data_IF_530920888129
#
_entry.id   IF_530920888129
#
_cell.length_a   1.000
_cell.length_b   1.000
_cell.length_c   1.000
_cell.angle_alpha   90.00
_cell.angle_beta   90.00
_cell.angle_gamma   90.00
#
_symmetry.space_group_name_H-M   'P 1'
#
loop_
_entity.id
_entity.type
_entity.pdbx_description
1 polymer ?
#
# COMPACT_ATOMS: atom_id res chain seq x y z
N UNK A 1 -38.62 44.80 33.40
CA UNK A 1 -37.11 44.00 33.49
C UNK A 1 -37.55 42.75 32.31
N UNK A 2 -36.82 42.63 31.42
CA UNK A 2 -36.36 41.80 30.23
C UNK A 2 -36.63 40.45 31.13
N UNK A 3 -37.32 39.19 31.07
CA UNK A 3 -37.23 38.09 31.23
C UNK A 3 -36.16 37.17 30.16
N UNK A 4 -36.29 37.37 29.19
CA UNK A 4 -35.39 37.16 28.01
C UNK A 4 -33.93 36.52 27.87
N UNK A 5 -33.38 37.84 28.65
CA UNK A 5 -31.80 38.01 28.45
C UNK A 5 -31.26 36.47 30.09
N UNK A 6 -32.31 36.58 30.74
CA UNK A 6 -32.07 35.62 32.20
C UNK A 6 -31.63 33.91 31.63
N UNK A 7 -32.86 33.60 31.12
CA UNK A 7 -33.13 32.53 30.30
C UNK A 7 -31.79 31.96 29.25
N UNK A 8 -31.23 32.97 28.50
CA UNK A 8 -30.33 33.09 27.85
C UNK A 8 -29.07 32.66 28.25
N UNK A 9 -28.98 33.29 29.17
CA UNK A 9 -27.68 33.26 30.11
C UNK A 9 -27.63 32.07 31.05
N UNK A 10 -28.88 31.39 31.84
CA UNK A 10 -28.84 30.44 31.97
C UNK A 10 -28.67 29.42 30.92
N UNK A 11 -28.99 29.30 29.63
CA UNK A 11 -28.82 27.95 28.53
C UNK A 11 -27.39 28.13 28.93
N UNK A 12 -26.53 29.27 28.16
CA UNK A 12 -25.36 29.39 28.00
C UNK A 12 -24.30 28.94 28.84
N UNK A 13 -24.63 29.20 30.05
CA UNK A 13 -23.40 28.04 31.17
C UNK A 13 -24.12 27.13 31.31
N UNK A 14 -25.35 26.38 31.12
CA UNK A 14 -25.63 25.23 30.74
C UNK A 14 -25.04 24.38 29.85
N UNK A 15 -24.69 24.91 28.50
CA UNK A 15 -23.72 24.57 27.40
C UNK A 15 -21.91 24.16 28.11
N UNK A 16 -21.68 25.45 28.39
CA UNK A 16 -20.45 25.49 28.88
C UNK A 16 -20.38 24.24 29.61
N UNK A 17 -21.25 23.85 30.98
CA UNK A 17 -20.57 23.02 31.97
C UNK A 17 -21.07 21.27 31.28
N UNK A 18 -21.94 21.53 30.26
CA UNK A 18 -22.09 20.36 29.58
C UNK A 18 -20.47 19.71 28.73
N UNK A 19 -20.08 20.66 28.21
CA UNK A 19 -18.60 20.99 26.69
C UNK A 19 -17.89 20.40 28.08
N UNK A 20 -17.34 21.11 29.49
CA UNK A 20 -16.69 20.69 31.06
C UNK A 20 -17.00 19.32 30.62
N UNK A 21 -18.25 18.79 31.00
CA UNK A 21 -18.19 17.09 31.39
C UNK A 21 -17.61 16.36 30.01
N UNK A 22 -18.05 16.49 28.92
CA UNK A 22 -18.01 15.62 27.54
C UNK A 22 -16.09 15.59 27.56
N UNK A 23 -15.43 17.00 27.62
CA UNK A 23 -14.39 16.93 27.84
C UNK A 23 -13.39 15.91 28.94
N UNK A 24 -13.91 16.16 30.14
CA UNK A 24 -13.37 15.33 31.33
C UNK A 24 -13.91 14.17 31.24
N UNK A 25 -15.03 13.61 30.65
CA UNK A 25 -15.15 11.95 29.82
C UNK A 25 -14.02 11.59 28.78
N UNK A 26 -13.98 12.66 28.27
CA UNK A 26 -12.74 11.76 27.01
C UNK A 26 -11.52 11.79 27.77
N UNK A 27 -11.29 12.95 28.58
CA UNK A 27 -10.04 12.41 29.06
C UNK A 27 -9.76 11.51 29.95
N UNK A 28 -10.59 11.33 30.74
CA UNK A 28 -10.67 9.81 31.70
C UNK A 28 -10.80 8.48 30.28
N UNK A 29 -11.48 8.68 29.68
CA UNK A 29 -11.14 7.47 28.24
C UNK A 29 -10.22 7.23 28.34
N UNK A 30 -9.12 8.62 27.83
CA UNK A 30 -7.87 8.36 26.97
C UNK A 30 -7.05 8.21 28.30
N UNK A 31 -6.63 8.20 29.71
CA UNK A 31 -6.24 8.02 29.86
C UNK A 31 -6.52 6.49 31.00
N UNK A 32 -7.61 5.81 31.22
CA UNK A 32 -7.98 4.52 31.36
C UNK A 32 -7.64 3.67 30.02
N UNK A 33 -7.57 4.29 28.97
CA UNK A 33 -7.00 3.62 27.66
C UNK A 33 -5.38 3.75 27.99
N UNK A 34 -4.92 4.46 28.28
CA UNK A 34 -3.25 4.62 28.39
C UNK A 34 -2.66 3.62 29.32
N UNK A 35 -3.51 3.81 30.93
CA UNK A 35 -3.31 2.78 32.02
C UNK A 35 -3.71 1.24 31.62
N UNK A 36 -4.16 0.86 30.50
CA UNK A 36 -4.77 -0.47 30.22
C UNK A 36 -3.64 -0.83 29.43
N UNK A 37 -3.04 0.17 28.32
CA UNK A 37 -2.06 0.11 27.43
C UNK A 37 -1.06 -0.49 28.03
N UNK A 38 -0.56 0.30 29.23
CA UNK A 38 0.94 -0.03 29.59
C UNK A 38 0.52 -1.23 30.99
N UNK A 39 -0.52 -1.57 30.88
CA UNK A 39 -0.50 -2.93 31.64
C UNK A 39 -0.70 -3.85 31.11
N UNK A 40 -1.63 -4.09 29.72
CA UNK A 40 -1.14 -5.05 28.81
C UNK A 40 0.03 -4.67 27.74
N UNK A 41 0.82 -4.30 27.87
CA UNK A 41 2.28 -3.98 27.35
C UNK A 41 3.39 -5.06 28.19
N UNK A 42 2.94 -4.96 29.39
CA UNK A 42 4.11 -5.76 30.16
C UNK A 42 3.53 -7.96 30.37
N UNK A 43 2.05 -7.60 29.74
CA UNK A 43 1.87 -9.02 29.65
C UNK A 43 2.06 -9.37 28.24
N UNK A 44 2.08 -9.09 27.35
CA UNK A 44 2.36 -9.10 25.84
C UNK A 44 3.91 -9.33 26.22
N UNK A 45 4.57 -10.49 26.00
CA UNK A 45 6.29 -10.20 26.47
C UNK A 45 6.58 -11.30 25.20
N UNK A 46 6.61 -10.65 23.76
CA UNK A 46 7.28 -10.97 22.75
C UNK A 46 8.54 -10.63 22.33
N UNK A 47 9.99 -10.89 21.87
CA UNK A 47 11.34 -10.36 21.44
C UNK A 47 10.92 -9.71 20.19
N UNK A 48 11.77 -8.29 19.94
CA UNK A 48 11.85 -7.93 19.07
C UNK A 48 12.38 -8.67 17.54
N UNK A 49 11.64 -8.74 16.34
CA UNK A 49 12.05 -9.18 15.37
C UNK A 49 13.89 -8.98 14.99
N UNK A 50 14.73 -9.76 14.57
CA UNK A 50 15.71 -9.31 14.30
C UNK A 50 15.85 -9.55 12.64
N UNK A 51 17.01 -9.47 11.65
CA UNK A 51 17.02 -8.95 10.49
C UNK A 51 17.19 -10.71 10.00
N UNK A 52 17.31 -11.98 10.90
CA UNK A 52 17.80 -13.53 10.57
C UNK A 52 16.28 -13.96 10.95
N UNK A 53 15.30 -13.50 11.37
CA UNK A 53 13.97 -14.42 11.79
C UNK A 53 13.55 -14.13 10.19
N UNK A 54 12.78 -15.50 9.76
CA UNK A 54 11.61 -15.69 8.62
C UNK A 54 10.90 -15.05 9.03
N UNK A 55 10.28 -13.90 7.97
CA UNK A 55 9.28 -13.15 8.65
C UNK A 55 7.81 -13.20 8.93
N UNK A 56 7.55 -14.44 7.72
CA UNK A 56 6.03 -15.14 7.72
C UNK A 56 6.29 -16.08 9.38
N UNK A 57 7.11 -16.80 9.86
CA UNK A 57 7.20 -17.45 11.21
C UNK A 57 6.94 -16.79 12.16
N UNK A 58 7.45 -15.02 11.72
CA UNK A 58 7.49 -14.20 13.25
C UNK A 58 6.05 -13.43 13.30
N UNK A 59 5.55 -13.74 12.33
CA UNK A 59 3.80 -12.44 12.61
C UNK A 59 3.26 -13.64 12.41
N UNK A 60 2.91 -15.15 12.37
CA UNK A 60 2.44 -16.21 12.59
C UNK A 60 2.94 -16.72 14.60
N UNK A 61 3.77 -16.32 15.29
CA UNK A 61 3.99 -16.56 16.36
C UNK A 61 3.23 -15.41 17.11
N UNK A 62 3.83 -13.92 16.27
CA UNK A 62 2.92 -12.50 17.28
C UNK A 62 1.49 -13.07 17.26
N UNK A 63 0.56 -13.71 16.51
CA UNK A 63 -0.54 -13.45 15.92
C UNK A 63 -1.16 -14.83 17.00
N UNK A 64 -0.18 -16.11 17.07
CA UNK A 64 -0.66 -17.29 18.44
C UNK A 64 -0.08 -16.40 19.30
N UNK A 65 0.56 -15.86 19.84
CA UNK A 65 0.80 -14.97 21.47
C UNK A 65 -0.10 -13.73 21.74
N UNK A 66 -0.61 -13.25 20.76
CA UNK A 66 -1.56 -12.37 21.33
C UNK A 66 -3.12 -12.88 21.03
N UNK A 67 -3.12 -14.23 20.52
CA UNK A 67 -4.83 -15.04 20.94
C UNK A 67 -4.74 -15.61 22.71
N UNK A 68 -3.01 -16.10 22.88
CA UNK A 68 -3.01 -16.77 24.13
C UNK A 68 -2.98 -15.41 25.13
N UNK A 69 -2.42 -14.61 25.12
CA UNK A 69 -2.87 -13.73 25.99
C UNK A 69 -3.60 -12.78 26.06
N UNK A 70 -4.70 -12.91 24.84
CA UNK A 70 -5.95 -12.51 25.08
C UNK A 70 -5.59 -10.65 24.74
N UNK A 71 -4.70 -10.21 23.96
CA UNK A 71 -4.85 -9.49 23.42
C UNK A 71 -5.69 -8.64 22.36
N UNK A 72 -6.24 -7.36 22.64
CA UNK A 72 -7.26 -6.38 21.97
C UNK A 72 -6.82 -6.25 20.41
N UNK A 73 -8.15 -6.75 19.34
CA UNK A 73 -7.74 -7.22 18.52
C UNK A 73 -7.27 -5.42 17.27
N UNK A 74 -7.85 -4.42 18.39
CA UNK A 74 -7.45 -3.15 18.44
C UNK A 74 -6.53 -2.68 18.31
N UNK A 75 -5.37 -3.49 19.17
CA UNK A 75 -3.89 -3.54 19.67
C UNK A 75 -3.15 -4.24 19.05
N UNK A 76 -3.35 -4.92 18.07
CA UNK A 76 -2.15 -6.09 17.50
C UNK A 76 -1.54 -5.22 16.59
N UNK A 77 -2.10 -4.01 15.49
CA UNK A 77 -1.38 -3.21 14.97
C UNK A 77 -0.20 -2.63 15.61
N UNK A 78 -0.72 -1.88 16.56
CA UNK A 78 0.30 -1.02 17.59
C UNK A 78 1.79 -1.78 17.91
N UNK A 79 1.13 -3.07 18.59
CA UNK A 79 2.40 -3.58 19.08
C UNK A 79 3.03 -4.69 18.30
N UNK A 80 2.79 -5.23 16.79
CA UNK A 80 3.64 -5.40 15.64
C UNK A 80 4.33 -4.19 16.03
N UNK A 81 3.56 -3.02 15.07
CA UNK A 81 4.33 -2.09 14.88
C UNK A 81 5.60 -1.72 16.26
N UNK A 82 5.57 -1.60 16.87
CA UNK A 82 6.64 -1.63 18.34
C UNK A 82 7.82 -2.96 18.03
N UNK A 83 7.47 -4.21 17.43
CA UNK A 83 8.18 -5.08 17.61
C UNK A 83 9.08 -5.89 16.09
N UNK A 84 8.88 -5.26 15.26
CA UNK A 84 9.31 -5.21 13.53
C UNK A 84 10.50 -3.97 13.71
N UNK A 85 10.84 -4.00 13.03
CA UNK A 85 12.43 -3.44 12.50
C UNK A 85 12.50 -2.70 10.79
N UNK A 86 13.27 -1.87 11.18
CA UNK A 86 13.86 -1.33 9.85
C UNK A 86 12.57 -0.90 8.73
N UNK A 87 12.17 -2.03 7.80
CA UNK A 87 11.87 -1.64 6.63
C UNK A 87 10.15 -1.57 7.22
N UNK A 88 9.89 -3.14 7.67
CA UNK A 88 8.71 -3.15 8.38
C UNK A 88 8.38 -1.76 9.60
N UNK A 89 9.05 -1.09 10.05
CA UNK A 89 9.42 -0.12 11.13
C UNK A 89 8.61 1.42 10.21
N UNK A 90 9.00 1.13 9.31
CA UNK A 90 8.74 2.27 7.99
C UNK A 90 7.44 2.40 7.56
N UNK A 91 7.39 0.90 7.09
CA UNK A 91 5.76 0.77 6.74
C UNK A 91 4.92 1.27 7.92
N UNK A 92 4.86 0.75 8.65
CA UNK A 92 3.85 1.04 10.27
C UNK A 92 3.82 2.75 9.99
N UNK A 93 5.31 3.49 9.93
CA UNK A 93 5.49 4.87 10.35
C UNK A 93 4.81 5.22 9.38
N UNK A 94 4.56 4.92 7.97
CA UNK A 94 3.41 5.37 7.04
C UNK A 94 1.94 5.12 6.44
N UNK A 95 1.73 4.40 7.96
CA UNK A 95 0.26 4.30 7.78
C UNK A 95 -0.28 5.22 8.73
N UNK A 96 -1.48 5.75 8.47
CA UNK A 96 -1.99 6.87 9.27
C UNK A 96 -2.74 6.14 10.22
N UNK A 97 -3.23 6.99 11.58
CA UNK A 97 -3.37 7.03 12.64
C UNK A 97 -5.11 5.76 12.31
N UNK A 98 -5.75 5.68 11.43
CA UNK A 98 -6.81 5.52 11.47
C UNK A 98 -6.57 3.97 11.22
N UNK A 99 -5.79 3.64 9.97
CA UNK A 99 -5.25 2.49 9.48
C UNK A 99 -4.19 1.74 10.06
N UNK A 100 -3.79 2.54 11.27
CA UNK A 100 -2.87 1.23 12.34
C UNK A 100 -3.79 0.81 13.35
N UNK A 101 -4.82 1.43 13.75
CA UNK A 101 -5.90 1.03 14.64
C UNK A 101 -5.89 -0.72 13.99
N UNK A 102 -6.56 -0.84 12.74
CA UNK A 102 -7.00 -2.06 12.46
C UNK A 102 -5.68 -3.01 12.30
N UNK A 103 -5.49 -4.55 12.28
CA UNK A 103 -4.51 -5.12 12.44
C UNK A 103 -4.21 -5.74 10.51
N UNK A 104 -4.85 -5.58 10.41
CA UNK A 104 -4.71 -5.97 8.66
C UNK A 104 -4.03 -5.00 8.14
N UNK A 105 -4.36 -3.49 7.70
CA UNK A 105 -3.51 -2.56 6.67
C UNK A 105 -2.34 -2.55 7.50
N UNK A 106 -2.30 -2.84 9.01
CA UNK A 106 -0.80 -2.92 9.48
C UNK A 106 0.14 -4.01 8.80
N UNK A 107 -0.74 -5.39 9.20
CA UNK A 107 0.63 -6.59 8.27
C UNK A 107 0.19 -6.04 6.77
N UNK A 108 -0.46 -6.14 6.08
CA UNK A 108 0.17 -5.91 4.43
C UNK A 108 1.10 -5.35 4.29
N UNK A 109 0.76 -4.27 5.26
CA UNK A 109 1.65 -2.85 4.77
C UNK A 109 3.34 -3.70 5.26
N UNK A 110 3.27 -3.97 6.78
CA UNK A 110 4.48 -4.89 6.94
C UNK A 110 5.00 -5.73 6.17
N UNK A 111 4.35 -6.90 5.67
CA UNK A 111 4.71 -7.77 4.71
C UNK A 111 5.04 -7.21 3.47
N UNK A 112 4.42 -6.39 2.72
CA UNK A 112 5.00 -6.01 1.56
C UNK A 112 6.54 -5.31 1.66
N UNK A 113 6.63 -4.60 2.58
CA UNK A 113 8.08 -3.61 2.95
C UNK A 113 9.48 -5.36 3.51
N UNK A 114 8.44 -5.88 3.70
CA UNK A 114 9.27 -6.83 3.90
C UNK A 114 10.06 -8.19 2.40
N UNK A 115 9.09 -8.08 1.60
CA UNK A 115 9.16 -8.49 0.17
C UNK A 115 8.40 -9.53 0.22
N UNK A 116 7.67 -10.06 1.32
CA UNK A 116 6.81 -11.00 1.13
C UNK A 116 5.33 -10.71 0.50
N UNK A 117 5.34 -10.45 -0.75
CA UNK A 117 3.99 -10.30 -1.61
C UNK A 117 3.96 -11.22 -2.26
N UNK A 118 2.25 -12.14 -2.75
CA UNK A 118 2.43 -12.59 -3.82
C UNK A 118 3.47 -12.22 -5.56
N UNK A 119 3.79 -11.49 -5.58
CA UNK A 119 4.73 -10.33 -6.62
C UNK A 119 6.14 -10.33 -6.13
N UNK A 120 6.57 -10.37 -4.94
CA UNK A 120 7.78 -10.45 -4.55
C UNK A 120 7.86 -11.70 -4.34
N UNK A 121 7.21 -12.85 -4.67
CA UNK A 121 7.56 -14.55 -4.52
C UNK A 121 7.93 -14.58 -6.06
N UNK A 122 6.62 -14.19 -7.35
CA UNK A 122 6.89 -14.15 -8.52
C UNK A 122 8.00 -13.17 -9.36
N UNK A 123 8.26 -12.43 -8.71
CA UNK A 123 9.34 -11.85 -8.98
C UNK A 123 11.29 -12.51 -8.50
N UNK A 124 10.91 -12.98 -6.97
CA UNK A 124 11.82 -14.34 -7.37
C UNK A 124 11.97 -15.81 -7.70
N UNK A 125 10.26 -15.76 -8.63
CA UNK A 125 10.70 -17.23 -8.86
C UNK A 125 11.29 -16.91 -10.88
N UNK A 126 10.87 -15.48 -11.29
CA UNK A 126 11.29 -14.92 -12.38
C UNK A 126 13.00 -14.68 -12.58
N UNK A 127 13.28 -13.63 -11.37
CA UNK A 127 14.37 -12.74 -11.51
C UNK A 127 15.54 -13.91 -10.70
N UNK A 128 15.39 -15.30 -10.44
CA UNK A 128 16.71 -16.11 -10.13
C UNK A 128 17.25 -16.52 -11.28
N UNK A 129 18.87 -15.83 -11.25
CA UNK A 129 20.31 -16.44 -12.62
C UNK A 129 20.53 -17.57 -12.05
N UNK A 130 21.28 -18.38 -13.22
CA UNK A 130 21.41 -19.59 -13.19
C UNK A 130 22.61 -20.05 -12.29
N UNK A 131 23.22 -19.02 -11.98
CA UNK A 131 24.14 -19.12 -10.74
C UNK A 131 24.21 -19.37 -9.47
N UNK A 132 23.10 -19.30 -8.97
CA UNK A 132 22.88 -20.10 -7.33
C UNK A 132 22.91 -21.28 -6.98
N UNK A 133 22.54 -22.08 -8.06
CA UNK A 133 22.17 -23.58 -8.23
C UNK A 133 23.36 -24.05 -8.84
N UNK A 134 24.50 -24.48 -7.80
CA UNK A 134 25.66 -25.78 -8.56
C UNK A 134 24.96 -27.01 -8.80
N UNK A 135 23.82 -27.14 -8.79
CA UNK A 135 23.34 -28.42 -9.35
C UNK A 135 22.11 -28.17 -9.57
N UNK A 136 21.54 -29.07 -10.49
CA UNK A 136 20.30 -28.77 -11.14
C UNK A 136 19.04 -29.12 -10.85
N UNK A 137 19.00 -30.51 -9.85
CA UNK A 137 18.21 -31.03 -8.56
C UNK A 137 17.81 -29.62 -7.67
N UNK A 138 18.91 -29.02 -7.06
CA UNK A 138 18.40 -27.67 -6.12
C UNK A 138 17.81 -26.34 -6.83
N UNK A 139 18.20 -26.31 -8.03
CA UNK A 139 17.70 -25.54 -9.12
C UNK A 139 15.93 -25.68 -9.05
N UNK A 140 15.26 -27.03 -9.31
CA UNK A 140 14.23 -27.38 -9.47
C UNK A 140 13.84 -27.15 -8.18
N UNK A 141 14.40 -28.10 -7.25
CA UNK A 141 13.30 -27.73 -5.77
C UNK A 141 13.48 -26.19 -5.30
N UNK A 142 13.89 -25.56 -5.50
CA UNK A 142 14.33 -24.12 -4.83
C UNK A 142 12.84 -23.39 -5.82
N UNK A 143 12.73 -23.84 -7.45
CA UNK A 143 11.96 -23.05 -8.40
C UNK A 143 10.59 -23.67 -7.49
N UNK A 144 10.30 -25.44 -7.78
CA UNK A 144 9.01 -25.68 -7.06
C UNK A 144 8.72 -25.06 -5.53
N UNK A 145 9.11 -24.47 -4.54
CA UNK A 145 9.69 -23.73 -3.33
C UNK A 145 8.98 -22.36 -3.37
N UNK A 146 9.74 -21.65 -4.56
CA UNK A 146 9.33 -20.11 -4.43
C UNK A 146 8.01 -20.34 -5.65
N UNK A 147 7.58 -21.50 -6.04
CA UNK A 147 6.28 -21.40 -7.19
C UNK A 147 4.92 -21.77 -5.92
N UNK A 148 5.53 -22.60 -5.03
CA UNK A 148 4.70 -22.65 -4.16
C UNK A 148 4.51 -22.02 -3.02
N UNK A 149 5.07 -21.07 -2.62
CA UNK A 149 4.72 -20.05 -2.08
C UNK A 149 4.38 -19.04 -2.24
N UNK A 150 4.44 -18.62 -3.61
CA UNK A 150 3.41 -17.60 -4.67
C UNK A 150 2.18 -17.98 -4.68
N UNK A 151 1.95 -19.79 -5.80
CA UNK A 151 0.76 -19.85 -5.47
C UNK A 151 0.38 -21.43 -5.16
N UNK A 152 0.18 -20.75 -3.08
CA UNK A 152 -0.17 -22.01 -2.79
C UNK A 152 -1.40 -23.01 -3.12
N UNK A 153 -1.16 -24.40 -3.23
CA UNK A 153 -2.27 -25.40 -3.83
C UNK A 153 -3.33 -24.87 -2.79
N UNK A 154 -4.46 -25.44 -3.55
CA UNK A 154 -5.94 -25.10 -2.79
C UNK A 154 -6.44 -23.38 -2.80
N UNK A 155 -5.71 -22.30 -2.67
CA UNK A 155 -5.90 -20.98 -3.07
C UNK A 155 -6.45 -20.99 -4.69
N UNK A 156 -5.40 -21.14 -5.36
CA UNK A 156 -6.07 -20.77 -6.81
C UNK A 156 -6.54 -21.70 -7.34
N UNK A 157 -7.72 -21.53 -8.12
CA UNK A 157 -8.22 -22.43 -9.41
C UNK A 157 -7.05 -22.37 -10.62
N UNK A 158 -7.64 -22.60 -11.88
CA UNK A 158 -7.44 -22.69 -13.22
C UNK A 158 -7.25 -21.40 -13.45
N UNK A 159 -8.33 -20.82 -13.44
CA UNK A 159 -8.96 -19.50 -13.92
C UNK A 159 -7.68 -18.43 -13.08
N UNK A 160 -7.70 -18.86 -12.00
CA UNK A 160 -6.96 -17.44 -10.87
C UNK A 160 -5.50 -17.92 -11.23
N UNK A 161 -4.94 -18.79 -11.22
CA UNK A 161 -3.31 -19.01 -12.09
C UNK A 161 -3.40 -18.54 -13.12
N UNK A 162 -4.24 -17.97 -14.25
CA UNK A 162 -4.49 -17.48 -15.82
C UNK A 162 -4.35 -15.77 -15.22
N UNK A 163 -5.12 -15.33 -14.04
CA UNK A 163 -5.15 -14.03 -13.57
C UNK A 163 -4.23 -13.36 -13.09
N UNK A 164 -3.65 -14.36 -12.70
CA UNK A 164 -2.36 -13.95 -11.41
C UNK A 164 -1.27 -13.61 -12.66
N UNK A 165 -0.82 -14.54 -13.33
CA UNK A 165 -0.46 -14.40 -15.03
C UNK A 165 -0.81 -12.62 -15.87
N UNK A 166 -2.09 -13.20 -16.18
CA UNK A 166 -2.28 -12.01 -16.74
C UNK A 166 -2.25 -10.40 -15.90
N UNK A 167 -2.19 -10.30 -14.77
CA UNK A 167 -2.00 -9.25 -13.22
C UNK A 167 -0.97 -9.15 -13.46
N UNK A 168 0.57 -9.64 -13.96
CA UNK A 168 1.72 -9.41 -14.36
C UNK A 168 1.95 -8.89 -15.40
N UNK A 169 1.58 -9.58 -16.49
CA UNK A 169 1.80 -8.56 -17.40
C UNK A 169 1.26 -6.97 -17.98
N UNK A 170 -0.10 -7.13 -17.80
CA UNK A 170 -0.76 -6.23 -17.22
C UNK A 170 -0.05 -4.97 -16.22
N UNK A 171 0.39 -5.34 -15.37
CA UNK A 171 1.14 -4.65 -14.29
C UNK A 171 2.72 -4.18 -14.90
N UNK A 172 2.89 -4.62 -15.63
CA UNK A 172 4.46 -4.35 -16.34
C UNK A 172 4.02 -4.05 -17.95
N UNK A 173 3.07 -3.67 -18.42
CA UNK A 173 2.88 -3.01 -19.52
C UNK A 173 2.33 -1.66 -19.49
N UNK A 174 1.73 -1.32 -18.09
CA UNK A 174 1.74 0.24 -17.69
C UNK A 174 2.59 0.96 -17.81
N UNK A 175 1.61 2.78 -17.96
CA UNK A 175 2.66 3.39 -18.21
C UNK A 175 3.32 3.78 -17.29
N UNK A 176 4.80 4.40 -16.97
CA UNK A 176 5.31 4.07 -15.43
C UNK A 176 5.05 4.91 -14.34
N UNK A 177 4.34 6.57 -14.15
CA UNK A 177 3.43 6.80 -13.34
C UNK A 177 2.20 6.33 -13.43
N UNK A 178 1.38 5.39 -13.81
CA UNK A 178 0.20 4.65 -13.67
C UNK A 178 0.98 3.84 -12.72
N UNK A 179 1.84 2.74 -13.38
CA UNK A 179 1.78 1.29 -13.01
C UNK A 179 2.64 1.93 -11.15
N UNK A 180 3.87 2.67 -10.88
CA UNK A 180 4.07 3.05 -10.08
C UNK A 180 2.83 3.58 -8.74
N UNK A 181 1.41 3.80 -9.29
CA UNK A 181 0.29 4.20 -8.46
C UNK A 181 -0.33 2.68 -8.88
N UNK A 182 -0.80 2.37 -8.99
CA UNK A 182 -1.37 0.53 -9.27
C UNK A 182 -0.55 -0.14 -8.15
N UNK A 183 0.70 -0.23 -8.31
CA UNK A 183 1.62 -0.94 -7.81
C UNK A 183 1.37 -0.75 -5.99
N UNK A 184 1.48 0.55 -6.09
CA UNK A 184 0.89 1.11 -4.40
C UNK A 184 -0.08 0.28 -3.55
N UNK A 185 -1.12 -0.21 -4.65
CA UNK A 185 -2.49 -0.11 -4.39
C UNK A 185 -2.58 -2.05 -4.21
N UNK A 186 -1.74 -2.91 -5.09
CA UNK A 186 -1.60 -4.28 -4.53
C UNK A 186 -2.95 -4.98 -5.01
N UNK A 187 -2.97 -4.46 -5.94
CA UNK A 187 -4.49 -4.89 -6.48
C UNK A 187 -3.85 -7.06 -6.61
N UNK A 188 -5.22 -7.58 -6.56
CA UNK A 188 -5.46 -9.29 -6.30
C UNK A 188 -5.64 -10.17 -7.18
N UNK A 189 -6.21 -8.99 -8.48
CA UNK A 189 -6.53 -9.69 -9.47
C UNK A 189 -6.64 -8.55 -10.67
N UNK A 190 -6.64 -8.85 -12.04
CA UNK A 190 -6.45 -8.17 -13.31
C UNK A 190 -7.30 -7.50 -13.56
N UNK A 191 -8.77 -7.48 -13.14
CA UNK A 191 -9.68 -6.30 -13.06
C UNK A 191 -9.75 -5.19 -12.46
N UNK A 192 -8.81 -6.10 -10.98
CA UNK A 192 -8.78 -4.80 -9.90
C UNK A 192 -7.85 -4.22 -9.83
N UNK A 193 -6.52 -4.47 -10.63
CA UNK A 193 -5.62 -3.80 -11.48
C UNK A 193 -6.25 -2.66 -12.31
N UNK A 194 -7.10 -3.43 -13.52
CA UNK A 194 -8.05 -1.99 -15.03
C UNK A 194 -8.50 -1.22 -14.00
N UNK A 195 -9.27 -1.25 -13.01
CA UNK A 195 -10.27 -0.41 -11.89
C UNK A 195 -9.30 0.62 -11.83
N UNK A 196 -7.96 -0.08 -10.52
CA UNK A 196 -6.99 1.20 -10.75
C UNK A 196 -6.32 1.79 -11.56
N UNK A 197 -5.83 1.70 -12.46
CA UNK A 197 -5.66 1.87 -13.77
C UNK A 197 -6.35 3.14 -14.24
N UNK A 198 -7.98 2.73 -14.76
CA UNK A 198 -8.73 3.97 -15.14
C UNK A 198 -8.96 5.00 -13.85
N UNK A 199 -9.09 4.47 -12.56
CA UNK A 199 -9.25 5.53 -11.74
C UNK A 199 -7.92 6.63 -11.66
N UNK A 200 -6.63 6.44 -11.79
CA UNK A 200 -5.87 6.90 -12.12
C UNK A 200 -5.79 7.79 -13.37
N UNK A 201 -6.21 7.35 -14.38
CA UNK A 201 -5.92 8.27 -15.70
C UNK A 201 -7.33 9.49 -15.35
N UNK A 202 -8.51 8.83 -14.88
CA UNK A 202 -9.58 9.80 -15.07
C UNK A 202 -8.83 11.13 -14.21
N UNK A 203 -8.37 10.91 -12.94
CA UNK A 203 -7.31 12.13 -12.02
C UNK A 203 -6.87 12.78 -12.43
N UNK A 204 -6.10 12.22 -13.75
CA UNK A 204 -4.96 12.99 -14.39
C UNK A 204 -5.62 14.07 -15.23
N UNK A 205 -6.55 13.65 -15.95
CA UNK A 205 -7.44 14.27 -17.25
C UNK A 205 -8.31 15.25 -16.49
N UNK A 206 -8.89 15.10 -14.83
CA UNK A 206 -9.86 16.07 -14.33
C UNK A 206 -8.69 17.14 -13.92
N UNK A 207 -7.40 17.38 -13.87
CA UNK A 207 -6.36 18.09 -13.17
C UNK A 207 -5.26 18.70 -14.69
N UNK A 208 -5.49 17.88 -15.53
CA UNK A 208 -5.15 18.22 -17.36
C UNK A 208 -6.01 19.38 -17.57
N UNK A 209 -7.59 19.07 -17.55
CA UNK A 209 -8.41 19.76 -18.06
C UNK A 209 -8.52 21.04 -17.71
N UNK A 210 -8.06 21.20 -16.32
CA UNK A 210 -8.40 22.79 -15.89
C UNK A 210 -7.27 23.92 -16.26
N UNK A 211 -6.39 23.65 -17.48
CA UNK A 211 -5.52 24.64 -17.92
C UNK A 211 -5.71 24.73 -19.59
N UNK A 212 -7.43 24.55 -19.53
CA UNK A 212 -7.34 24.61 -21.26
C UNK A 212 -7.65 26.11 -21.56
N UNK A 213 -7.87 27.30 -20.80
CA UNK A 213 -8.24 28.69 -21.74
C UNK A 213 -6.94 29.68 -21.30
N UNK A 214 -6.39 29.66 -22.21
CA UNK A 214 -4.90 30.89 -22.65
C UNK A 214 -5.80 30.77 -24.34
N UNK A 215 -6.05 32.28 -24.62
CA UNK A 215 -6.20 32.85 -25.68
C UNK A 215 -5.20 32.86 -26.52
N UNK A 216 -5.07 31.76 -27.48
CA UNK A 216 -3.92 32.44 -28.69
C UNK A 216 -4.51 33.80 -29.27
N UNK A 217 -3.88 34.99 -29.03
CA UNK A 217 -4.51 35.96 -30.14
C UNK A 217 -3.75 36.13 -31.31
N UNK A 218 -4.25 35.68 -32.28
CA UNK A 218 -3.88 36.06 -33.62
C UNK A 218 -3.42 37.37 -34.14
N UNK A 219 -2.18 37.68 -34.82
CA UNK A 219 -2.04 38.26 -35.81
C UNK A 219 -0.93 37.92 -36.75
N UNK A 220 -0.85 38.38 -38.49
CA UNK A 220 -0.51 37.34 -39.09
C UNK A 220 0.59 38.06 -39.96
N UNK A 221 1.21 37.69 -40.35
CA UNK A 221 2.40 37.42 -41.78
C UNK A 221 3.59 38.35 -41.61
N UNK A 222 4.47 38.67 -42.12
CA UNK A 222 5.20 39.17 -43.00
C UNK A 222 6.66 37.70 -43.46
N UNK A 223 6.79 38.09 -44.97
CA UNK A 223 6.99 37.06 -45.68
C UNK A 223 8.68 36.84 -45.58
N UNK A 224 9.50 35.77 -45.99
CA UNK A 224 10.99 35.43 -46.84
C UNK A 224 11.56 34.61 -46.89
N UNK A 225 11.07 34.57 -48.19
CA UNK A 225 10.95 33.35 -48.77
C UNK A 225 12.55 33.42 -49.17
N UNK A 226 13.35 31.74 -49.15
CA UNK A 226 14.40 31.82 -49.77
C UNK A 226 14.60 29.67 -50.10
N UNK A 227 14.17 29.54 -51.45
CA UNK A 227 14.30 28.42 -52.08
C UNK A 227 15.66 27.62 -52.10
N UNK A 228 16.34 26.30 -51.85
CA UNK A 228 15.32 24.82 -52.85
C UNK A 228 15.87 23.75 -52.55
N UNK A 229 15.19 22.81 -52.84
CA UNK A 229 16.23 21.70 -52.08
C UNK A 229 16.27 20.63 -53.35
N UNK A 230 16.02 19.49 -53.54
CA UNK A 230 16.23 18.32 -52.27
C UNK A 230 17.29 16.59 -52.81
N UNK A 231 16.45 15.52 -52.00
CA UNK A 231 16.47 14.13 -52.27
C UNK A 231 18.07 13.86 -51.49
N UNK A 232 18.48 12.76 -50.84
CA UNK A 232 17.68 11.10 -50.44
C UNK A 232 17.92 10.58 -49.37
N UNK A 233 17.41 9.96 -48.40
CA UNK A 233 16.04 8.97 -48.88
C UNK A 233 16.07 7.58 -47.55
N UNK A 234 15.90 6.60 -47.36
CA UNK A 234 15.35 5.58 -46.69
C UNK A 234 15.67 4.28 -47.53
N UNK A 235 15.76 3.02 -46.57
CA UNK A 235 14.78 2.40 -45.72
C UNK A 235 15.38 1.77 -44.86
N UNK A 236 14.89 1.14 -44.01
CA UNK A 236 14.49 0.17 -42.82
C UNK A 236 15.48 -0.72 -42.90
N UNK A 237 15.91 -1.32 -41.53
CA UNK A 237 16.30 -2.22 -40.76
C UNK A 237 15.13 -2.84 -39.47
N UNK A 238 14.59 -4.29 -39.53
CA UNK A 238 14.24 -4.92 -39.18
C UNK A 238 14.92 -5.88 -38.14
N UNK A 239 14.85 -6.03 -37.05
CA UNK A 239 15.06 -6.92 -36.17
C UNK A 239 13.79 -7.57 -35.52
N UNK A 240 14.09 -9.35 -35.64
CA UNK A 240 13.66 -10.53 -35.67
C UNK A 240 14.59 -11.19 -34.01
N UNK A 241 13.81 -11.06 -33.25
CA UNK A 241 14.68 -12.26 -32.50
C UNK A 241 14.37 -13.67 -32.50
N UNK A 242 15.20 -14.40 -32.11
CA UNK A 242 15.07 -15.86 -32.45
C UNK A 242 15.18 -16.38 -30.98
#
# INVERSE_FOLDING_TARGET
MQPSVVAHAELLTQAIQDIGQVLEVQQLQGAHQQEWMQRNAALFRMPRRTKDDDPEAYIEAFEKTAIQTGLDRGQWGHQLGALVIDKAQAAYKALSREEARDYEPVKTAILYQLEISPESYQQAFRARKPRESRRPHGLLQSLQDSLQKWLPAGKFNREGVLDQILLEQFLWDLEEDTQRWVWRHQPQSSEEALRLAEAFSNSEKERGSGRGLRVSRENPMSEGECRTAPKKGAPKGVVCYR
#
